data_IF_117358235312
#
_entry.id   IF_117358235312
#
_cell.length_a   1.000
_cell.length_b   1.000
_cell.length_c   1.000
_cell.angle_alpha   90.00
_cell.angle_beta   90.00
_cell.angle_gamma   90.00
#
_symmetry.space_group_name_H-M   'P 1'
#
loop_
_entity.id
_entity.type
_entity.pdbx_description
1 polymer ?
#
# COMPACT_ATOMS: atom_id res chain seq x y z
N UNK A 1 1.20 0.38 16.13
CA UNK A 1 -0.15 1.59 16.13
C UNK A 1 0.13 2.65 14.47
N UNK A 2 -0.40 2.20 13.42
CA UNK A 2 0.10 2.49 12.43
C UNK A 2 -1.07 3.94 12.32
N UNK A 3 -0.83 4.91 11.49
CA UNK A 3 -1.01 6.38 11.46
C UNK A 3 -2.45 5.87 10.25
N UNK A 4 -3.76 5.77 10.58
CA UNK A 4 -4.65 5.49 10.06
C UNK A 4 -5.29 6.84 8.99
N UNK A 5 -4.85 7.68 9.31
CA UNK A 5 -5.76 9.15 8.22
C UNK A 5 -4.43 9.00 7.28
N UNK A 6 -2.67 8.79 7.40
CA UNK A 6 -2.16 8.60 6.34
C UNK A 6 -2.25 7.13 5.73
N UNK A 7 -2.59 6.30 6.30
CA UNK A 7 -3.07 5.26 5.64
C UNK A 7 -4.42 5.08 4.49
N UNK A 8 -5.42 6.01 4.77
CA UNK A 8 -6.96 6.40 4.06
C UNK A 8 -6.46 7.03 3.21
N UNK A 9 -5.65 7.97 3.10
CA UNK A 9 -5.32 8.80 2.23
C UNK A 9 -4.63 8.47 1.22
N UNK A 10 -3.48 7.69 1.50
CA UNK A 10 -3.42 6.04 0.29
C UNK A 10 -4.33 4.90 -0.17
N UNK A 11 -4.75 4.90 0.63
CA UNK A 11 -6.54 4.23 -0.19
C UNK A 11 -6.91 4.94 -0.67
N UNK A 12 -7.04 6.32 -0.92
CA UNK A 12 -8.13 7.30 -1.51
C UNK A 12 -7.20 7.77 -2.60
N UNK A 13 -6.18 7.75 -2.58
CA UNK A 13 -5.01 7.71 -3.87
C UNK A 13 -5.01 6.52 -4.81
N UNK A 14 -4.83 5.61 -4.44
CA UNK A 14 -4.79 4.39 -5.11
C UNK A 14 -5.85 3.69 -5.97
N UNK A 15 -7.16 4.68 -4.75
CA UNK A 15 -8.56 3.83 -5.43
C UNK A 15 -9.11 5.17 -7.13
N UNK A 16 -8.19 5.72 -6.68
CA UNK A 16 -8.55 6.68 -8.07
C UNK A 16 -8.04 6.15 -9.12
N UNK A 17 -6.86 5.40 -8.86
CA UNK A 17 -6.17 4.21 -10.14
C UNK A 17 -6.97 3.04 -10.24
N UNK A 18 -7.53 2.78 -9.31
CA UNK A 18 -8.65 1.60 -9.69
C UNK A 18 -7.91 0.44 -8.74
N UNK A 19 -6.99 0.99 -8.17
CA UNK A 19 -6.32 -0.04 -6.45
C UNK A 19 -6.97 0.00 -5.71
N UNK A 20 -6.97 -0.92 -4.61
CA UNK A 20 -7.14 -1.37 -3.29
C UNK A 20 -5.66 -1.33 -2.50
N UNK A 21 -5.82 -0.72 -1.29
CA UNK A 21 -4.87 -0.59 -0.43
C UNK A 21 -5.53 -1.58 1.21
N UNK A 22 -4.91 -2.43 1.56
CA UNK A 22 -5.29 -3.14 2.96
C UNK A 22 -4.19 -3.00 3.25
N UNK A 23 -4.29 -2.63 4.98
CA UNK A 23 -2.99 -2.80 5.81
C UNK A 23 -3.16 -3.47 6.88
N UNK A 24 -2.86 -3.82 7.55
CA UNK A 24 -3.12 -5.02 8.34
C UNK A 24 -1.79 -4.72 9.47
N UNK A 25 -1.41 -4.26 10.59
CA UNK A 25 -0.60 -4.65 11.54
C UNK A 25 -0.60 -5.94 12.03
N UNK A 26 0.35 -6.76 12.25
CA UNK A 26 0.69 -8.16 12.47
C UNK A 26 2.05 -7.62 13.31
N UNK A 27 1.66 -7.40 14.65
CA UNK A 27 2.61 -7.70 16.01
C UNK A 27 3.44 -6.08 15.77
N UNK A 28 4.93 -6.84 15.42
CA UNK A 28 5.92 -5.77 15.12
C UNK A 28 5.85 -5.62 13.81
N UNK A 29 5.41 -5.97 12.46
CA UNK A 29 5.43 -5.50 11.32
C UNK A 29 3.59 -5.21 10.78
N UNK A 30 4.10 -4.49 9.85
CA UNK A 30 3.04 -4.16 8.77
C UNK A 30 2.71 -4.70 7.62
N UNK A 31 1.48 -5.29 7.67
CA UNK A 31 1.45 -6.45 6.03
C UNK A 31 0.39 -5.52 5.32
N UNK A 32 1.23 -5.11 4.05
CA UNK A 32 0.57 -3.81 3.40
C UNK A 32 -0.19 -4.95 2.09
N UNK A 33 -1.10 -4.77 1.59
CA UNK A 33 -1.73 -5.90 0.37
C UNK A 33 -1.54 -5.03 -0.64
N UNK A 34 -1.54 -4.71 -1.89
CA UNK A 34 -2.33 -3.90 -3.12
C UNK A 34 -2.97 -4.99 -3.93
N UNK A 35 -4.35 -4.80 -4.06
CA UNK A 35 -5.27 -5.30 -4.86
C UNK A 35 -5.87 -4.78 -6.41
N UNK A 36 -6.07 -5.45 -7.17
CA UNK A 36 -6.78 -4.36 -7.90
C UNK A 36 -8.42 -4.38 -7.58
N UNK A 37 -9.15 -3.41 -7.61
CA UNK A 37 -10.38 -2.78 -7.17
C UNK A 37 -10.87 -2.61 -8.34
N UNK A 38 -10.83 -2.28 -9.57
CA UNK A 38 -11.14 -1.82 -10.31
C UNK A 38 -10.73 -2.32 -12.13
N UNK A 39 -11.09 -3.56 -12.79
CA UNK A 39 -10.66 -4.24 -13.84
C UNK A 39 -9.62 -2.95 -15.17
N UNK A 40 -10.43 -1.45 -15.00
CA UNK A 40 -9.84 -0.48 -15.73
C UNK A 40 -8.67 -0.04 -14.78
N UNK A 41 -7.76 -0.65 -13.92
CA UNK A 41 -6.93 -0.24 -13.05
C UNK A 41 -5.83 -0.46 -13.50
N UNK A 42 -4.57 0.92 -14.07
CA UNK A 42 -3.93 1.31 -14.47
C UNK A 42 -2.78 0.55 -14.05
N UNK A 43 -2.19 -0.57 -14.54
CA UNK A 43 -1.12 -1.08 -14.03
C UNK A 43 0.75 -0.54 -14.06
N UNK A 44 0.42 0.43 -15.31
CA UNK A 44 1.23 1.26 -15.66
C UNK A 44 1.51 2.54 -14.51
N UNK A 45 0.32 3.27 -14.07
CA UNK A 45 0.12 4.24 -13.10
C UNK A 45 0.44 4.00 -11.51
N UNK A 46 0.83 2.41 -11.33
CA UNK A 46 1.27 2.22 -10.02
C UNK A 46 2.43 2.78 -9.84
N UNK A 47 2.82 3.21 -8.58
CA UNK A 47 4.28 3.63 -8.48
C UNK A 47 4.72 2.03 -8.34
N UNK A 48 6.32 2.09 -8.27
CA UNK A 48 7.19 0.97 -8.18
C UNK A 48 7.62 0.71 -6.64
N UNK A 49 7.57 -0.71 -5.54
CA UNK A 49 8.29 -0.95 -4.81
C UNK A 49 8.50 -0.01 -4.20
N UNK A 50 9.89 0.40 -4.33
CA UNK A 50 10.92 0.96 -3.36
C UNK A 50 10.29 2.44 -3.09
N UNK A 51 9.16 3.15 -4.27
CA UNK A 51 9.13 4.58 -3.98
C UNK A 51 7.67 3.95 -2.69
N UNK A 52 6.54 3.28 -3.43
CA UNK A 52 5.75 3.10 -2.45
C UNK A 52 5.96 3.11 -1.18
N UNK A 53 7.19 1.89 -0.61
CA UNK A 53 7.26 1.88 0.20
C UNK A 53 7.94 2.60 1.20
N UNK A 54 8.62 3.77 0.45
CA UNK A 54 8.96 5.23 1.26
C UNK A 54 8.01 6.03 1.66
N UNK A 55 7.00 6.05 0.72
CA UNK A 55 5.69 6.59 0.99
C UNK A 55 4.75 6.17 2.53
N UNK A 56 4.81 5.18 2.59
CA UNK A 56 4.40 4.31 3.57
C UNK A 56 4.76 4.42 4.86
N UNK A 57 6.20 4.14 5.09
CA UNK A 57 7.28 4.37 5.86
C UNK A 57 6.60 6.12 6.52
N UNK A 58 6.59 7.01 5.90
CA UNK A 58 6.16 8.30 6.11
C UNK A 58 5.16 8.82 6.41
N UNK A 59 3.62 7.72 5.90
CA UNK A 59 2.65 8.02 6.31
C UNK A 59 2.17 7.16 7.18
N UNK A 60 2.26 6.24 7.11
CA UNK A 60 2.17 5.10 8.84
C UNK A 60 3.37 4.95 9.51
N UNK A 61 4.07 5.88 9.53
CA UNK A 61 4.83 6.07 10.39
C UNK A 61 5.38 4.82 11.01
N UNK A 62 5.74 3.61 10.42
CA UNK A 62 6.42 2.41 10.75
C UNK A 62 8.07 2.68 9.67
N UNK A 63 8.78 1.67 10.26
CA UNK A 63 10.21 1.91 10.05
C UNK A 63 10.06 0.90 8.61
N UNK A 64 10.99 0.94 7.38
CA UNK A 64 10.23 0.44 5.61
C UNK A 64 10.64 -0.87 6.03
N UNK A 65 11.65 -1.58 7.17
CA UNK A 65 11.59 -3.50 7.47
C UNK A 65 10.73 -3.75 7.64
N UNK A 66 9.61 -2.89 8.33
CA UNK A 66 8.54 -3.98 9.16
C UNK A 66 7.22 -4.02 8.33
N UNK A 67 7.50 -2.88 6.64
CA UNK A 67 6.31 -3.15 5.90
C UNK A 67 6.52 -3.73 4.98
N UNK A 68 6.07 -4.96 4.69
CA UNK A 68 5.58 -5.73 4.02
C UNK A 68 4.55 -5.65 2.97
N UNK A 69 5.44 -5.08 1.57
CA UNK A 69 4.58 -4.58 0.94
C UNK A 69 3.89 -5.79 -0.63
N UNK A 70 2.87 -6.46 -0.39
CA UNK A 70 2.56 -7.30 -1.86
C UNK A 70 1.62 -6.47 -2.44
N UNK A 71 2.55 -6.70 -4.16
CA UNK A 71 1.60 -6.35 -5.40
C UNK A 71 0.41 -7.10 -5.65
N UNK A 72 -0.93 -6.59 -6.53
CA UNK A 72 -1.37 -7.55 -7.26
C UNK A 72 -0.43 -8.53 -8.25
N UNK A 73 0.56 -8.10 -8.89
CA UNK A 73 1.35 -8.45 -10.18
C UNK A 73 1.92 -10.14 -9.06
N UNK A 74 2.31 -10.10 -8.20
CA UNK A 74 3.16 -10.72 -6.81
C UNK A 74 2.54 -11.84 -6.38
N UNK A 75 1.16 -11.14 -6.61
CA UNK A 75 0.19 -12.65 -5.52
C UNK A 75 -0.58 -13.26 -6.37
N UNK A 76 -0.37 -13.38 -7.58
CA UNK A 76 -0.32 -14.43 -9.09
C UNK A 76 -0.07 -15.94 -8.77
#
# INVERSE_FOLDING_TARGET
MIDQDGLKAMQDMLATDGYRLDATERGDRVDVRISVADPAACSDCLAPEPVMRGILHKQLKVPEAAIELTYPEDAG
#
